data_IF_471467211725
#
_entry.id   IF_471467211725
#
_cell.length_a   1.000
_cell.length_b   1.000
_cell.length_c   1.000
_cell.angle_alpha   90.00
_cell.angle_beta   90.00
_cell.angle_gamma   90.00
#
_symmetry.space_group_name_H-M   'P 1'
#
loop_
_entity.id
_entity.type
_entity.pdbx_description
1 polymer ?
#
# COMPACT_ATOMS: atom_id res chain seq x y z
N UNK A 1 -0.51 1.12 -3.33
CA UNK A 1 -0.87 0.76 -4.46
C UNK A 1 0.43 0.69 -5.32
N UNK A 2 1.34 2.25 -5.22
CA UNK A 2 3.08 2.32 -5.29
C UNK A 2 3.79 1.54 -4.78
N UNK A 3 3.50 1.48 -3.38
CA UNK A 3 4.44 0.43 -2.41
C UNK A 3 4.77 -1.22 -3.11
N UNK A 4 3.60 -1.79 -3.16
CA UNK A 4 3.76 -2.67 -3.63
C UNK A 4 3.90 -3.10 -5.11
N UNK A 5 3.92 -2.13 -6.01
CA UNK A 5 4.49 -1.78 -7.60
C UNK A 5 6.22 -2.28 -7.70
N UNK A 6 6.50 -1.65 -6.39
CA UNK A 6 8.10 -1.72 -6.24
C UNK A 6 8.49 -2.92 -5.57
N UNK A 7 7.88 -3.85 -4.39
CA UNK A 7 8.44 -5.00 -4.02
C UNK A 7 8.95 -6.23 -5.13
N UNK A 8 8.51 -6.22 -5.99
CA UNK A 8 9.12 -7.51 -6.65
C UNK A 8 9.56 -7.06 -7.90
N UNK A 9 9.36 -6.04 -8.43
CA UNK A 9 9.51 -5.30 -10.07
C UNK A 9 10.97 -4.90 -9.75
N UNK A 10 11.43 -4.29 -8.66
CA UNK A 10 12.79 -3.97 -8.39
C UNK A 10 12.98 -2.19 -9.45
N UNK A 11 11.43 -1.83 -9.78
CA UNK A 11 11.29 -0.58 -10.70
C UNK A 11 10.44 0.50 -9.54
N UNK A 12 10.64 1.87 -10.14
CA UNK A 12 9.89 2.71 -9.05
C UNK A 12 8.87 2.94 -10.07
N UNK A 13 7.71 3.47 -9.16
CA UNK A 13 6.35 4.24 -9.80
C UNK A 13 6.05 4.59 -11.37
N UNK A 14 7.02 5.67 -11.51
CA UNK A 14 7.56 6.10 -12.21
C UNK A 14 7.51 4.79 -13.76
N UNK A 15 8.40 4.21 -13.27
CA UNK A 15 8.18 2.98 -14.61
C UNK A 15 7.43 2.06 -14.37
N UNK A 16 7.21 1.46 -13.76
CA UNK A 16 5.42 0.44 -13.03
C UNK A 16 4.38 0.99 -13.69
N UNK A 17 4.01 2.42 -13.66
CA UNK A 17 2.75 2.93 -14.16
C UNK A 17 1.56 2.96 -13.05
N UNK A 18 2.32 3.08 -12.23
CA UNK A 18 1.49 2.67 -10.71
C UNK A 18 1.73 4.36 -9.59
N UNK A 19 1.19 5.03 -9.86
CA UNK A 19 1.51 6.31 -8.75
C UNK A 19 0.37 6.68 -7.78
N UNK A 20 -0.66 6.14 -8.31
CA UNK A 20 -1.89 6.01 -6.96
C UNK A 20 -2.23 4.71 -6.72
N UNK A 21 -3.77 5.31 -5.70
CA UNK A 21 -4.20 3.98 -5.45
C UNK A 21 -5.21 4.07 -7.02
N UNK A 22 -6.20 5.45 -7.12
CA UNK A 22 -7.53 5.27 -7.94
C UNK A 22 -6.22 5.13 -9.91
N UNK A 23 -4.99 5.42 -9.53
CA UNK A 23 -4.25 4.85 -10.79
C UNK A 23 -3.79 3.12 -10.73
N UNK A 24 -3.85 2.60 -9.85
CA UNK A 24 -3.90 1.16 -9.21
C UNK A 24 -4.64 0.08 -10.32
N UNK A 25 -5.13 -0.42 -9.60
CA UNK A 25 -5.76 -2.11 -10.22
C UNK A 25 -7.17 -1.95 -10.67
N UNK A 26 -8.24 -0.94 -10.82
CA UNK A 26 -9.05 -0.62 -10.66
C UNK A 26 -9.38 -0.88 -12.21
N UNK A 27 -9.88 -1.90 -12.58
CA UNK A 27 -10.24 -2.39 -13.97
C UNK A 27 -11.87 -2.63 -14.34
N UNK A 28 -12.54 -1.81 -15.19
CA UNK A 28 -14.12 -1.96 -15.37
C UNK A 28 -14.45 -2.96 -16.68
N UNK A 29 -13.36 -3.72 -17.09
CA UNK A 29 -13.42 -4.15 -18.32
C UNK A 29 -13.61 -6.17 -18.04
N UNK A 30 -13.32 -6.33 -16.18
CA UNK A 30 -13.07 -7.22 -15.99
C UNK A 30 -14.19 -7.24 -14.48
N UNK A 31 -14.63 -8.51 -14.18
CA UNK A 31 -15.13 -8.89 -12.46
C UNK A 31 -14.79 -9.60 -11.50
N UNK A 32 -15.45 -9.43 -10.42
CA UNK A 32 -14.93 -10.40 -9.37
C UNK A 32 -15.96 -11.70 -9.92
N UNK A 33 -14.78 -12.83 -9.06
CA UNK A 33 -15.42 -14.08 -9.27
C UNK A 33 -16.54 -14.19 -8.20
N UNK A 34 -17.54 -14.82 -7.71
CA UNK A 34 -18.29 -14.89 -6.45
C UNK A 34 -18.61 -14.07 -6.02
N UNK A 35 -18.07 -12.74 -6.06
CA UNK A 35 -18.23 -11.61 -5.63
C UNK A 35 -18.71 -10.31 -6.02
N UNK A 36 -18.93 -9.17 -5.10
CA UNK A 36 -19.71 -7.86 -5.97
C UNK A 36 -18.71 -6.95 -5.42
N UNK A 37 -18.40 -5.82 -6.82
CA UNK A 37 -17.82 -4.95 -6.48
C UNK A 37 -17.11 -4.47 -7.63
N UNK A 38 -15.82 -3.74 -7.75
CA UNK A 38 -15.13 -3.35 -9.21
C UNK A 38 -14.63 -4.19 -8.96
N UNK A 39 -13.99 -4.43 -10.39
CA UNK A 39 -13.08 -5.42 -10.94
C UNK A 39 -11.86 -4.85 -10.90
N UNK A 40 -11.02 -5.94 -11.10
CA UNK A 40 -9.49 -5.37 -10.14
C UNK A 40 -8.29 -6.34 -11.67
N UNK A 41 -7.44 -5.85 -11.99
CA UNK A 41 -6.28 -6.40 -13.06
C UNK A 41 -5.02 -5.65 -13.04
N UNK A 42 -4.09 -5.96 -13.59
CA UNK A 42 -2.52 -5.10 -13.55
C UNK A 42 -2.69 -4.61 -14.66
N UNK A 43 -3.85 -4.13 -15.06
CA UNK A 43 -3.63 -3.79 -16.81
C UNK A 43 -2.86 -2.33 -16.93
N UNK A 44 -2.70 -1.39 -16.10
CA UNK A 44 -1.81 -0.15 -15.51
C UNK A 44 -0.32 -0.49 -15.37
N UNK A 45 -0.26 -1.65 -15.02
CA UNK A 45 1.29 -2.42 -14.55
C UNK A 45 2.35 -2.10 -15.57
N UNK A 46 2.86 -1.61 -15.77
CA UNK A 46 4.21 -1.49 -16.78
C UNK A 46 5.30 -2.26 -16.26
N UNK A 47 6.37 -3.38 -17.44
CA UNK A 47 7.16 -4.15 -17.14
C UNK A 47 7.01 -5.18 -16.61
N UNK A 48 8.28 -6.00 -16.11
CA UNK A 48 8.17 -7.24 -15.14
C UNK A 48 7.87 -7.33 -13.80
N UNK A 49 8.36 -8.61 -13.08
CA UNK A 49 8.53 -8.87 -12.02
C UNK A 49 9.33 -10.35 -11.89
N UNK A 50 9.82 -10.28 -10.37
CA UNK A 50 10.69 -11.66 -10.30
C UNK A 50 9.69 -12.88 -10.40
N UNK A 51 8.23 -12.83 -10.39
CA UNK A 51 7.70 -14.14 -10.95
C UNK A 51 7.75 -14.20 -12.42
N UNK A 52 7.95 -13.29 -13.55
CA UNK A 52 7.85 -13.29 -14.86
C UNK A 52 9.32 -14.12 -15.02
N UNK A 53 10.20 -13.59 -14.55
CA UNK A 53 11.83 -14.04 -14.42
C UNK A 53 12.15 -15.17 -14.16
N UNK A 54 11.19 -15.82 -13.13
CA UNK A 54 11.64 -17.00 -12.78
C UNK A 54 10.51 -17.78 -13.67
N UNK A 55 9.54 -17.49 -14.49
CA UNK A 55 8.55 -18.74 -15.19
C UNK A 55 9.41 -18.82 -16.63
N UNK A 56 10.36 -17.61 -16.84
CA UNK A 56 10.84 -17.40 -17.85
C UNK A 56 12.19 -18.50 -18.04
N UNK A 57 12.83 -18.51 -16.65
CA UNK A 57 14.22 -19.73 -16.27
C UNK A 57 13.46 -20.75 -16.40
N UNK A 58 12.09 -21.13 -15.69
CA UNK A 58 11.57 -22.45 -15.67
C UNK A 58 10.12 -22.57 -15.87
N UNK A 59 9.44 -22.61 -16.38
CA UNK A 59 7.96 -22.42 -17.20
C UNK A 59 7.15 -23.79 -16.13
N UNK A 60 7.49 -24.06 -15.00
CA UNK A 60 6.97 -25.05 -13.96
C UNK A 60 6.89 -24.41 -12.44
N UNK A 61 7.43 -23.26 -12.69
CA UNK A 61 7.67 -22.09 -11.62
C UNK A 61 6.03 -21.87 -11.32
N UNK A 62 5.76 -22.38 -10.46
CA UNK A 62 4.57 -21.70 -9.64
C UNK A 62 4.29 -20.40 -8.53
N UNK A 63 3.20 -19.75 -8.36
CA UNK A 63 3.06 -18.64 -8.10
C UNK A 63 1.55 -18.36 -7.33
N UNK A 64 1.39 -17.82 -6.40
CA UNK A 64 0.40 -17.56 -5.81
C UNK A 64 0.49 -16.45 -4.79
N UNK A 65 -0.42 -15.57 -5.11
CA UNK A 65 -0.09 -14.45 -4.34
C UNK A 65 -1.43 -13.66 -3.50
N UNK A 66 -1.55 -13.93 -2.52
CA UNK A 66 -2.48 -13.15 -1.22
C UNK A 66 -2.45 -11.94 -0.79
N UNK A 67 -3.43 -11.92 -0.62
CA UNK A 67 -3.70 -10.50 0.68
C UNK A 67 -5.58 -9.95 0.86
N UNK A 68 -5.51 -9.38 2.11
CA UNK A 68 -7.17 -8.69 2.21
C UNK A 68 -7.14 -7.89 1.07
N UNK A 69 -6.00 -7.20 0.91
CA UNK A 69 -6.79 -5.73 -0.58
C UNK A 69 -6.37 -6.53 -1.95
N UNK A 70 -7.10 -6.38 -2.83
CA UNK A 70 -6.59 -6.45 -4.51
C UNK A 70 -5.75 -6.11 -4.95
N UNK A 71 -4.83 -4.68 -4.67
CA UNK A 71 -3.98 -3.93 -5.01
C UNK A 71 -2.53 -4.88 -4.48
N UNK A 72 -2.84 -5.52 -3.37
CA UNK A 72 -1.57 -5.40 -2.54
C UNK A 72 -1.34 -7.12 -2.78
N UNK A 73 -2.57 -7.90 -3.41
CA UNK A 73 -2.03 -9.36 -4.19
C UNK A 73 -2.04 -9.56 -5.29
N UNK A 74 -2.10 -8.43 -6.27
CA UNK A 74 -2.21 -8.50 -7.61
C UNK A 74 -0.87 -7.66 -7.98
N UNK A 75 0.13 -6.61 -7.43
CA UNK A 75 1.04 -5.70 -7.69
C UNK A 75 2.26 -6.32 -7.65
N UNK A 76 2.08 -7.45 -6.51
CA UNK A 76 3.98 -7.77 -6.50
C UNK A 76 4.23 -8.99 -7.44
N UNK A 77 3.37 -9.52 -8.27
CA UNK A 77 3.23 -10.34 -9.39
C UNK A 77 3.14 -9.76 -11.05
N UNK A 78 2.56 -8.57 -10.45
CA UNK A 78 2.87 -7.52 -12.25
C UNK A 78 1.50 -8.18 -13.08
N UNK A 79 1.73 -8.24 -14.22
CA UNK A 79 0.82 -8.82 -15.12
C UNK A 79 0.55 -10.38 -15.53
N UNK A 80 1.29 -11.16 -14.51
CA UNK A 80 1.47 -12.43 -14.81
C UNK A 80 0.64 -13.14 -14.26
N UNK A 81 -0.28 -13.90 -15.15
CA UNK A 81 -1.78 -14.56 -15.30
C UNK A 81 -1.56 -16.18 -14.00
N UNK A 82 -0.83 -15.89 -12.90
CA UNK A 82 -1.23 -16.61 -11.35
C UNK A 82 -2.51 -16.74 -10.53
N UNK A 83 -2.14 -17.59 -9.82
CA UNK A 83 -3.48 -17.66 -9.01
C UNK A 83 -2.87 -16.10 -8.52
N UNK A 84 -3.83 -15.47 -8.10
CA UNK A 84 -4.28 -14.11 -7.18
C UNK A 84 -5.19 -14.53 -6.45
N UNK A 85 -5.89 -14.16 -5.42
CA UNK A 85 -6.94 -14.13 -4.25
C UNK A 85 -6.18 -13.03 -3.58
N UNK A 86 -8.02 -12.53 -3.23
CA UNK A 86 -8.29 -11.56 -1.80
C UNK A 86 -9.17 -11.56 -1.38
N UNK A 87 -9.07 -10.73 -0.47
CA UNK A 87 -10.74 -10.58 0.42
C UNK A 87 -12.07 -10.13 0.21
N UNK A 88 -13.33 -9.91 -0.02
CA UNK A 88 -14.32 -9.55 -0.72
C UNK A 88 -15.30 -9.27 0.87
N UNK A 89 -16.06 -8.14 0.83
CA UNK A 89 -16.63 -7.81 1.77
C UNK A 89 -18.06 -8.62 2.47
N UNK A 90 -18.31 -10.09 1.11
CA UNK A 90 -18.60 -10.87 1.75
C UNK A 90 -18.00 -12.28 2.47
N UNK A 91 -17.14 -11.81 2.89
CA UNK A 91 -16.39 -12.73 3.84
C UNK A 91 -15.52 -14.07 3.04
N UNK A 92 -15.41 -13.96 1.77
CA UNK A 92 -14.47 -15.23 0.93
C UNK A 92 -13.24 -14.50 0.36
N UNK A 93 -12.33 -14.85 0.37
CA UNK A 93 -11.31 -14.99 -1.01
C UNK A 93 -12.11 -14.91 -2.53
N UNK A 94 -11.83 -13.91 -2.85
CA UNK A 94 -12.46 -14.03 -4.29
C UNK A 94 -10.97 -13.67 -5.29
N UNK A 95 -11.09 -13.61 -6.75
CA UNK A 95 -10.37 -13.20 -8.08
C UNK A 95 -10.73 -12.78 -9.11
N UNK A 96 -10.38 -12.08 -10.06
CA UNK A 96 -11.09 -11.57 -11.10
C UNK A 96 -11.45 -12.32 -12.20
N UNK A 97 -12.09 -12.02 -13.64
CA UNK A 97 -12.17 -12.71 -14.59
C UNK A 97 -10.52 -12.60 -15.34
N UNK A 98 -9.60 -11.46 -14.86
CA UNK A 98 -8.22 -11.47 -15.34
C UNK A 98 -7.98 -12.82 -15.31
N UNK A 99 -8.11 -13.48 -14.22
CA UNK A 99 -6.93 -14.68 -13.73
C UNK A 99 -7.51 -15.94 -13.86
N UNK A 100 -9.17 -16.06 -14.09
CA UNK A 100 -10.11 -16.99 -14.49
C UNK A 100 -11.38 -16.76 -14.59
N UNK A 101 -12.18 -18.43 -15.14
CA UNK A 101 -13.27 -17.98 -15.04
C UNK A 101 -14.23 -18.22 -14.21
N UNK A 102 -13.64 -18.69 -12.82
CA UNK A 102 -14.31 -19.78 -11.65
C UNK A 102 -13.02 -19.96 -10.74
N UNK A 103 -13.60 -19.89 -9.54
CA UNK A 103 -12.92 -20.05 -7.80
C UNK A 103 -12.52 -21.23 -8.39
N UNK A 104 -10.73 -21.90 -8.05
CA UNK A 104 -10.58 -23.21 -7.77
C UNK A 104 -11.42 -23.77 -7.03
N UNK A 105 -11.65 -25.30 -7.09
CA UNK A 105 -12.06 -26.09 -5.48
C UNK A 105 -11.65 -25.76 -4.36
N UNK A 106 -10.31 -25.93 -3.77
CA UNK A 106 -9.80 -25.63 -2.86
C UNK A 106 -10.16 -24.06 -2.35
N UNK A 107 -9.97 -23.13 -3.22
CA UNK A 107 -10.93 -21.81 -2.85
C UNK A 107 -12.02 -21.95 -2.57
N UNK A 108 -13.48 -22.44 -2.98
CA UNK A 108 -14.32 -22.69 -2.36
C UNK A 108 -14.26 -23.36 -0.86
N UNK A 109 -13.67 -24.67 -0.93
CA UNK A 109 -14.03 -25.14 -0.07
C UNK A 109 -13.58 -24.79 1.20
N UNK A 110 -12.45 -23.76 0.82
CA UNK A 110 -12.15 -22.66 2.67
C UNK A 110 -13.38 -21.77 2.67
N UNK A 111 -14.08 -21.00 1.51
CA UNK A 111 -14.69 -20.29 1.74
C UNK A 111 -15.67 -20.60 2.12
N UNK A 112 -15.91 -21.73 1.82
CA UNK A 112 -17.26 -22.66 2.58
C UNK A 112 -17.44 -22.70 4.33
N UNK A 113 -16.06 -22.77 4.91
CA UNK A 113 -15.78 -22.65 6.63
C UNK A 113 -16.27 -21.47 6.88
N UNK A 114 -16.67 -20.40 6.24
CA UNK A 114 -17.55 -19.13 6.43
C UNK A 114 -16.83 -18.44 7.96
N UNK A 115 -15.60 -18.62 7.69
CA UNK A 115 -14.51 -18.06 9.05
C UNK A 115 -15.07 -16.74 9.62
N UNK A 116 -14.98 -15.81 8.70
CA UNK A 116 -15.23 -14.03 9.36
C UNK A 116 -16.38 -14.14 10.12
N UNK A 117 -17.56 -14.92 9.02
CA UNK A 117 -18.92 -14.80 9.70
C UNK A 117 -18.87 -15.38 11.35
N UNK A 118 -18.08 -16.45 11.38
CA UNK A 118 -18.49 -17.14 12.99
C UNK A 118 -17.51 -15.90 13.87
N UNK A 119 -16.83 -15.27 14.08
CA UNK A 119 -16.02 -14.23 14.45
C UNK A 119 -17.77 -12.89 15.15
N UNK A 120 -18.32 -12.85 14.57
CA UNK A 120 -20.06 -12.19 15.20
C UNK A 120 -20.24 -12.20 16.88
N UNK A 121 -19.82 -10.91 17.21
CA UNK A 121 -19.74 -10.84 18.74
C UNK A 121 -18.77 -10.96 19.17
N UNK A 122 -17.69 -11.86 18.99
CA UNK A 122 -16.32 -11.85 19.45
C UNK A 122 -15.54 -10.66 19.82
N UNK A 123 -14.64 -10.65 21.18
CA UNK A 123 -14.41 -9.21 21.61
C UNK A 123 -12.58 -9.54 20.38
N UNK A 124 -11.99 -8.48 20.56
CA UNK A 124 -10.45 -8.48 20.51
C UNK A 124 -10.12 -7.83 22.04
N UNK A 125 -9.15 -8.46 22.35
CA UNK A 125 -8.61 -8.18 23.66
C UNK A 125 -7.29 -8.17 23.78
N UNK A 126 -6.59 -7.67 24.62
CA UNK A 126 -5.48 -7.75 24.71
C UNK A 126 -4.90 -8.77 24.77
N UNK A 127 -3.72 -9.00 23.81
CA UNK A 127 -2.64 -10.43 23.69
C UNK A 127 -2.34 -10.78 25.10
N UNK A 128 -1.66 -9.36 25.58
CA UNK A 128 -0.81 -9.68 27.15
C UNK A 128 -1.63 -8.71 28.41
N UNK A 129 -0.95 -9.03 29.28
CA UNK A 129 -1.33 -8.31 30.25
C UNK A 129 -1.80 -6.77 30.47
N UNK A 130 -2.48 -6.13 30.49
CA UNK A 130 -2.56 -4.65 30.42
C UNK A 130 -1.06 -4.14 31.03
N UNK A 131 -0.30 -4.57 31.96
CA UNK A 131 0.75 -3.89 32.45
C UNK A 131 2.14 -4.01 31.16
N UNK A 132 2.28 -4.93 30.05
CA UNK A 132 3.00 -5.16 29.06
C UNK A 132 2.93 -3.85 28.21
N UNK A 133 1.73 -3.16 27.98
CA UNK A 133 1.88 -1.74 27.35
C UNK A 133 1.77 -0.61 27.67
N UNK A 134 2.78 0.40 27.41
CA UNK A 134 3.21 1.67 27.71
C UNK A 134 2.22 2.69 27.13
N UNK A 135 1.29 2.37 25.98
CA UNK A 135 0.31 3.33 25.44
C UNK A 135 -1.26 3.41 25.99
N UNK A 136 -1.70 4.83 26.09
CA UNK A 136 -3.17 4.87 27.03
C UNK A 136 -3.88 3.92 26.15
N UNK A 137 -4.61 3.65 27.16
CA UNK A 137 -6.07 3.16 26.37
C UNK A 137 -6.92 3.94 26.04
N UNK A 138 -7.30 5.09 26.70
CA UNK A 138 -8.54 5.86 26.60
C UNK A 138 -7.49 7.27 25.85
N UNK A 139 -7.58 7.12 24.50
CA UNK A 139 -7.06 8.48 23.52
C UNK A 139 -8.34 8.57 22.91
N UNK A 140 -9.44 9.90 22.53
CA UNK A 140 -10.74 9.96 22.66
C UNK A 140 -10.85 10.26 20.89
N UNK A 141 -9.50 11.05 20.28
CA UNK A 141 -9.52 11.31 19.01
C UNK A 141 -9.52 9.70 18.00
N UNK A 142 -9.04 8.81 18.86
CA UNK A 142 -9.20 7.01 17.93
C UNK A 142 -10.20 7.06 17.71
N UNK A 143 -10.30 6.26 16.48
CA UNK A 143 -11.42 5.89 16.19
C UNK A 143 -12.42 6.76 15.73
N UNK A 144 -12.57 7.82 15.69
CA UNK A 144 -13.44 9.02 15.56
C UNK A 144 -14.37 9.21 17.05
N UNK A 145 -13.67 8.97 17.95
CA UNK A 145 -14.23 9.43 19.26
C UNK A 145 -15.25 7.82 19.91
N UNK A 146 -15.49 7.10 18.71
CA UNK A 146 -16.04 5.75 18.96
C UNK A 146 -15.48 4.44 19.24
N UNK A 147 -15.52 3.19 20.02
CA UNK A 147 -14.91 2.31 20.63
C UNK A 147 -13.52 2.24 20.24
N UNK A 148 -12.53 3.33 21.18
CA UNK A 148 -11.48 3.84 21.11
C UNK A 148 -11.00 3.01 22.47
N UNK A 149 -11.57 2.15 23.32
CA UNK A 149 -10.98 1.17 24.43
C UNK A 149 -11.21 -0.02 24.11
N UNK A 150 -10.16 -1.03 24.74
CA UNK A 150 -10.72 -1.86 24.89
C UNK A 150 -11.32 -2.72 26.06
N UNK A 151 -11.82 -4.01 25.53
CA UNK A 151 -11.88 -4.69 24.31
C UNK A 151 -12.60 -4.02 22.73
N UNK A 152 -12.07 -4.11 21.72
CA UNK A 152 -13.54 -3.53 20.91
C UNK A 152 -13.91 -4.83 20.22
N UNK A 153 -14.95 -4.69 19.88
CA UNK A 153 -16.30 -6.19 19.56
C UNK A 153 -16.52 -5.95 18.33
N UNK A 154 -16.20 -7.32 17.58
CA UNK A 154 -17.07 -7.50 16.35
C UNK A 154 -18.41 -7.02 16.47
N UNK A 155 -18.73 -7.00 15.45
CA UNK A 155 -20.04 -7.01 15.03
C UNK A 155 -21.01 -8.10 15.07
N UNK A 156 -22.02 -8.14 16.02
CA UNK A 156 -23.37 -9.16 15.98
C UNK A 156 -24.18 -9.96 15.28
N UNK A 157 -24.08 -8.72 13.79
CA UNK A 157 -24.46 -9.94 12.87
C UNK A 157 -22.97 -10.80 11.58
N UNK A 158 -23.77 -11.89 11.21
CA UNK A 158 -22.47 -12.24 10.96
C UNK A 158 -22.25 -11.56 9.40
N UNK A 159 -23.05 -10.91 8.47
CA UNK A 159 -22.27 -10.22 7.49
C UNK A 159 -21.75 -9.52 7.54
N UNK A 160 -22.54 -8.43 8.84
CA UNK A 160 -21.91 -7.28 9.50
C UNK A 160 -20.00 -7.76 9.59
N UNK A 161 -20.00 -8.58 10.35
CA UNK A 161 -18.70 -9.40 10.89
C UNK A 161 -18.00 -9.85 9.98
N UNK A 162 -18.06 -10.36 8.54
CA UNK A 162 -18.05 -10.65 7.57
C UNK A 162 -17.05 -9.25 6.39
N UNK A 163 -18.36 -8.58 6.64
CA UNK A 163 -17.65 -6.77 6.25
C UNK A 163 -16.67 -6.55 6.79
N UNK A 164 -16.70 -6.75 8.30
CA UNK A 164 -15.66 -5.69 8.95
C UNK A 164 -14.26 -6.34 9.40
N UNK A 165 -14.30 -7.63 9.48
CA UNK A 165 -13.44 -8.08 9.92
C UNK A 165 -12.03 -8.33 9.84
N UNK A 166 -11.80 -7.51 8.10
CA UNK A 166 -10.65 -6.42 7.66
C UNK A 166 -9.86 -5.73 8.68
N UNK A 167 -10.65 -4.90 9.67
CA UNK A 167 -10.23 -4.23 10.93
C UNK A 167 -9.89 -4.31 11.92
N UNK A 168 -9.72 -6.02 12.09
CA UNK A 168 -9.43 -6.83 13.17
C UNK A 168 -8.06 -7.99 12.84
N UNK A 169 -7.24 -7.98 14.41
CA UNK A 169 -6.34 -9.05 14.15
C UNK A 169 -5.91 -10.30 13.10
N UNK A 170 -7.29 -10.69 13.59
CA UNK A 170 -7.89 -12.11 13.06
C UNK A 170 -7.64 -12.10 11.09
N UNK A 171 -7.28 -10.94 10.60
CA UNK A 171 -7.52 -10.80 9.42
C UNK A 171 -6.27 -10.80 8.49
N UNK A 172 -5.09 -10.72 9.23
CA UNK A 172 -3.93 -11.49 9.01
C UNK A 172 -3.91 -12.63 9.58
N UNK A 173 -3.93 -13.40 10.59
CA UNK A 173 -4.48 -14.89 10.52
C UNK A 173 -4.80 -15.58 9.57
N UNK A 174 -5.79 -15.26 9.49
CA UNK A 174 -7.27 -15.60 7.97
C UNK A 174 -6.32 -15.68 6.67
N UNK A 175 -5.67 -14.80 5.90
CA UNK A 175 -4.92 -14.76 5.11
C UNK A 175 -3.66 -15.43 5.21
N UNK A 176 -2.96 -15.91 6.30
CA UNK A 176 -1.91 -16.42 6.40
C UNK A 176 -2.61 -18.03 6.41
N UNK A 177 -3.57 -18.36 7.17
CA UNK A 177 -4.13 -19.80 6.75
C UNK A 177 -4.84 -19.96 5.49
N UNK A 178 -5.40 -18.97 4.66
CA UNK A 178 -5.53 -19.24 2.87
C UNK A 178 -4.32 -19.64 2.65
N UNK A 179 -3.08 -19.08 2.58
CA UNK A 179 -2.01 -18.68 2.04
C UNK A 179 -1.39 -20.25 2.28
N UNK A 180 -1.61 -21.00 3.53
CA UNK A 180 -0.68 -21.98 3.81
C UNK A 180 -1.73 -23.27 3.19
N UNK A 181 -2.97 -23.18 2.65
CA UNK A 181 -3.93 -23.42 2.44
C UNK A 181 -3.50 -23.80 0.67
N UNK A 182 -3.23 -23.29 0.30
CA UNK A 182 -2.64 -22.81 -0.70
C UNK A 182 -1.52 -23.08 -1.35
N UNK A 183 -0.42 -23.48 -0.50
CA UNK A 183 0.93 -23.98 -0.56
C UNK A 183 0.50 -25.60 -0.57
N UNK A 184 -0.30 -26.24 -0.13
CA UNK A 184 -0.50 -27.24 -0.34
C UNK A 184 -1.61 -27.44 -1.26
N UNK A 185 -2.35 -27.21 -1.70
CA UNK A 185 -3.13 -27.07 -2.96
C UNK A 185 -2.26 -26.84 -4.10
N UNK A 186 -1.31 -26.04 -4.28
CA UNK A 186 -0.80 -25.94 -5.32
C UNK A 186 0.72 -26.72 -5.28
N UNK A 187 0.95 -27.27 -4.03
CA UNK A 187 2.58 -28.42 -3.83
C UNK A 187 3.50 -27.36 -4.38
N UNK A 188 3.13 -25.65 -3.71
CA UNK A 188 4.66 -24.77 -3.67
C UNK A 188 5.79 -25.24 -2.85
N UNK A 189 6.65 -25.04 -3.72
CA UNK A 189 7.98 -25.57 -2.84
C UNK A 189 8.80 -27.45 -2.56
N UNK A 190 7.25 -27.54 -3.83
CA UNK A 190 7.66 -29.43 -3.43
C UNK A 190 8.30 -29.76 -4.69
N UNK A 191 8.81 -28.91 -5.45
CA UNK A 191 9.31 -29.34 -7.22
C UNK A 191 11.01 -29.02 -6.99
N UNK A 192 11.66 -29.24 -8.06
CA UNK A 192 13.03 -28.46 -8.14
C UNK A 192 12.99 -27.09 -8.85
N UNK A 193 11.94 -26.30 -8.88
CA UNK A 193 11.88 -25.55 -9.56
C UNK A 193 11.80 -24.19 -8.39
N UNK A 194 11.99 -23.20 -8.69
CA UNK A 194 11.89 -21.98 -7.67
C UNK A 194 10.27 -21.68 -8.06
N UNK A 195 9.48 -21.50 -6.92
CA UNK A 195 8.52 -20.86 -6.59
C UNK A 195 8.26 -19.62 -6.17
N UNK A 196 7.19 -19.71 -5.84
CA UNK A 196 6.89 -17.75 -5.26
C UNK A 196 5.63 -18.04 -4.64
N UNK A 197 5.58 -17.44 -3.06
CA UNK A 197 4.31 -17.13 -2.21
C UNK A 197 4.41 -15.80 -1.98
N UNK A 198 3.90 -15.04 -2.57
CA UNK A 198 3.70 -13.35 -1.88
C UNK A 198 2.30 -13.30 -1.29
N UNK A 199 2.71 -12.85 -0.01
CA UNK A 199 0.94 -12.60 0.99
C UNK A 199 1.57 -11.20 1.35
N UNK A 200 0.64 -9.99 1.52
CA UNK A 200 0.68 -9.23 1.74
C UNK A 200 -0.87 -9.09 3.55
N UNK A 201 -0.09 -8.74 3.71
CA UNK A 201 -1.21 -8.37 5.61
C UNK A 201 -0.94 -7.38 5.99
N UNK A 202 -2.70 -6.90 5.75
CA UNK A 202 -2.79 -5.62 5.59
C UNK A 202 -3.32 -4.76 6.76
N UNK A 203 -3.77 -5.82 7.84
CA UNK A 203 -4.30 -5.41 9.35
C UNK A 203 -3.33 -3.99 10.27
N UNK A 204 -2.71 -4.11 9.99
CA UNK A 204 -1.74 -2.91 10.75
C UNK A 204 -2.04 -1.90 9.66
N UNK A 205 -2.46 -2.04 8.79
CA UNK A 205 -2.77 -0.53 7.70
C UNK A 205 -4.07 -0.29 8.55
N UNK A 206 -5.04 -0.96 8.67
CA UNK A 206 -6.85 -0.69 9.18
C UNK A 206 -6.77 -0.59 10.30
N UNK A 207 -6.31 -1.13 11.30
CA UNK A 207 -5.65 -0.44 12.94
C UNK A 207 -5.03 0.97 12.99
N UNK A 208 -4.17 0.95 12.04
CA UNK A 208 -3.26 1.92 12.12
C UNK A 208 -4.01 3.56 11.95
N UNK A 209 -4.91 3.18 10.62
CA UNK A 209 -5.53 4.28 10.22
C UNK A 209 -6.69 4.87 10.97
N UNK A 210 -7.04 4.00 12.07
CA UNK A 210 -8.14 3.80 12.66
C UNK A 210 -7.44 4.42 14.17
N UNK A 211 -6.55 3.83 14.88
CA UNK A 211 -6.59 4.28 16.15
C UNK A 211 -4.71 5.13 16.16
N UNK A 212 -4.04 5.20 15.28
CA UNK A 212 -2.73 5.50 14.71
C UNK A 212 -1.91 4.75 15.02
N UNK A 213 -0.72 5.27 14.50
CA UNK A 213 0.76 4.66 14.55
C UNK A 213 1.33 4.32 16.08
N UNK A 214 1.16 5.15 17.00
CA UNK A 214 1.57 5.08 18.56
C UNK A 214 0.22 4.34 19.44
N UNK A 215 -0.85 4.18 18.87
CA UNK A 215 -1.67 3.53 19.62
C UNK A 215 -1.79 1.89 20.34
N UNK A 216 -2.42 1.68 21.33
CA UNK A 216 -1.98 0.25 21.74
C UNK A 216 -2.37 -1.06 21.11
N UNK A 217 -3.66 -0.51 20.36
CA UNK A 217 -4.31 -1.61 19.34
C UNK A 217 -3.04 -1.53 17.95
N UNK A 218 -2.56 -0.82 17.76
CA UNK A 218 -1.02 -0.92 16.88
C UNK A 218 -0.31 -1.64 17.36
N UNK A 219 0.39 -1.64 18.63
CA UNK A 219 0.94 -2.45 19.43
C UNK A 219 0.82 -3.93 19.24
N UNK A 220 -0.76 -4.25 20.40
CA UNK A 220 -1.38 -5.59 19.99
C UNK A 220 -1.13 -6.00 18.81
N UNK A 221 -1.42 -5.45 17.45
CA UNK A 221 -1.64 -6.04 16.43
C UNK A 221 -0.62 -6.38 15.88
N UNK A 222 0.83 -5.68 16.16
CA UNK A 222 2.27 -5.79 15.76
C UNK A 222 2.59 -7.51 16.53
N UNK A 223 1.93 -7.70 17.72
CA UNK A 223 2.68 -8.48 18.28
C UNK A 223 1.62 -9.91 18.03
N UNK A 224 0.77 -9.51 17.73
CA UNK A 224 0.13 -11.05 16.97
C UNK A 224 0.18 -10.98 15.75
N UNK A 225 0.42 -10.27 15.13
CA UNK A 225 1.31 -10.20 13.60
C UNK A 225 2.39 -11.48 14.13
N UNK A 226 3.41 -10.73 14.78
CA UNK A 226 4.93 -11.48 14.93
C UNK A 226 4.67 -13.01 15.05
N UNK A 227 3.63 -13.51 16.16
CA UNK A 227 3.21 -14.63 16.54
C UNK A 227 2.67 -15.23 15.44
N UNK A 228 1.76 -15.02 15.08
CA UNK A 228 1.23 -15.55 13.50
C UNK A 228 1.78 -15.57 12.46
N UNK A 229 3.33 -15.22 11.99
CA UNK A 229 4.10 -15.16 11.00
C UNK A 229 5.14 -16.31 11.56
N UNK A 230 5.29 -16.59 13.05
CA UNK A 230 6.24 -17.55 13.84
C UNK A 230 5.28 -19.12 13.18
N UNK A 231 3.89 -18.99 13.56
CA UNK A 231 3.33 -20.15 13.25
C UNK A 231 3.53 -20.61 12.22
N UNK A 232 3.01 -19.71 11.13
CA UNK A 232 2.75 -19.79 9.97
C UNK A 232 4.73 -20.47 9.28
N UNK A 233 5.56 -19.60 9.67
CA UNK A 233 6.53 -20.58 9.22
C UNK A 233 7.01 -21.89 9.46
N UNK A 234 6.51 -21.92 11.23
CA UNK A 234 6.63 -23.30 11.41
C UNK A 234 6.36 -24.21 11.07
N UNK A 235 4.69 -23.89 10.70
CA UNK A 235 3.91 -24.70 9.76
C UNK A 235 4.45 -25.08 8.07
N UNK A 236 5.39 -23.74 7.36
CA UNK A 236 6.00 -24.51 6.21
C UNK A 236 7.19 -25.05 6.35
N UNK A 237 7.84 -25.17 7.34
CA UNK A 237 8.65 -25.67 7.30
C UNK A 237 8.85 -27.07 8.14
N UNK A 238 7.65 -27.65 8.91
CA UNK A 238 7.33 -28.95 8.90
C UNK A 238 7.16 -29.98 7.37
N UNK A 239 6.74 -29.10 6.00
CA UNK A 239 6.37 -29.41 4.95
C UNK A 239 7.10 -28.93 4.21
N UNK A 240 8.48 -28.12 4.05
CA UNK A 240 9.24 -27.59 3.14
C UNK A 240 10.73 -27.19 4.04
N UNK A 241 12.21 -27.81 3.48
CA UNK A 241 12.85 -28.19 4.14
C UNK A 241 13.61 -26.33 4.37
N UNK A 242 13.71 -25.92 5.40
CA UNK A 242 13.92 -24.17 5.82
C UNK A 242 15.29 -23.80 4.98
N UNK A 243 16.08 -24.38 4.55
CA UNK A 243 17.11 -24.43 3.44
C UNK A 243 16.90 -24.60 2.21
N UNK A 244 15.44 -24.61 1.58
CA UNK A 244 15.10 -24.13 0.36
C UNK A 244 14.22 -23.50 0.36
N UNK A 245 14.01 -22.48 1.54
CA UNK A 245 13.14 -21.17 1.60
C UNK A 245 13.69 -19.93 1.94
N UNK A 246 13.51 -18.88 1.01
CA UNK A 246 14.21 -17.54 1.11
C UNK A 246 12.96 -16.28 1.67
N UNK A 247 12.86 -15.69 3.00
CA UNK A 247 12.18 -15.28 2.99
C UNK A 247 12.61 -13.54 2.87
N UNK A 248 11.60 -12.64 2.17
CA UNK A 248 11.52 -11.45 2.33
C UNK A 248 10.85 -10.64 2.98
N UNK A 249 10.64 -10.03 3.87
CA UNK A 249 9.78 -8.99 4.33
C UNK A 249 10.07 -7.64 4.28
N UNK A 250 9.37 -6.20 4.01
CA UNK A 250 9.05 -5.05 3.85
C UNK A 250 7.63 -4.83 4.51
N UNK A 251 7.45 -3.74 4.21
CA UNK A 251 5.97 -2.84 3.72
C UNK A 251 5.94 -1.88 2.84
N UNK A 252 4.94 -1.69 2.39
CA UNK A 252 4.60 -0.20 1.30
C UNK A 252 4.77 0.75 1.53
N UNK A 253 4.30 1.21 2.83
CA UNK A 253 4.72 2.42 3.56
C UNK A 253 4.42 2.50 4.95
N UNK A 254 5.21 3.34 5.85
CA UNK A 254 4.55 3.95 6.99
C UNK A 254 3.16 4.44 7.41
N UNK A 255 3.30 5.02 8.34
CA UNK A 255 2.11 6.05 9.28
C UNK A 255 2.22 7.14 10.03
N UNK A 256 1.57 8.01 9.21
CA UNK A 256 1.90 9.67 10.46
C UNK A 256 0.84 9.59 11.59
N UNK A 257 1.57 9.72 13.08
CA UNK A 257 0.99 10.10 13.70
C UNK A 257 -0.35 10.78 13.54
N UNK A 258 -1.10 10.96 14.41
CA UNK A 258 -2.22 12.08 14.92
C UNK A 258 -1.96 13.80 15.08
N UNK A 259 -1.96 14.66 14.07
CA UNK A 259 -1.32 16.10 14.36
C UNK A 259 -1.74 16.29 15.87
N UNK A 260 -3.03 16.07 16.70
CA UNK A 260 -3.65 16.15 17.46
C UNK A 260 -2.46 16.13 18.55
N UNK A 261 -1.81 14.86 18.69
CA UNK A 261 -1.23 13.89 20.14
C UNK A 261 0.07 14.70 20.14
N UNK A 262 0.75 15.29 18.64
CA UNK A 262 1.96 15.81 18.67
C UNK A 262 1.64 17.63 18.57
N UNK A 263 0.40 18.04 18.95
CA UNK A 263 -0.18 19.45 19.45
C UNK A 263 0.53 19.95 20.40
N UNK A 264 0.71 19.23 21.51
CA UNK A 264 1.22 19.11 23.07
C UNK A 264 3.37 19.57 22.54
N UNK A 265 3.41 19.16 21.56
CA UNK A 265 5.28 19.66 21.12
C UNK A 265 5.02 20.67 20.64
N UNK A 266 5.85 22.10 21.30
CA UNK A 266 5.67 23.25 20.99
C UNK A 266 5.90 23.22 19.63
N UNK A 267 6.98 22.22 19.44
CA UNK A 267 7.56 22.51 18.11
C UNK A 267 7.18 22.07 17.11
N UNK A 268 6.39 21.25 17.17
CA UNK A 268 5.20 20.49 16.41
C UNK A 268 4.63 20.79 15.28
N UNK A 269 3.79 22.28 15.56
CA UNK A 269 2.83 22.48 15.01
C UNK A 269 2.02 22.27 13.92
N UNK A 270 1.80 20.84 14.32
CA UNK A 270 1.02 19.55 13.75
C UNK A 270 -0.33 20.45 13.03
N UNK A 271 -0.92 20.25 12.04
CA UNK A 271 -2.21 20.49 11.69
C UNK A 271 -2.82 19.02 10.93
N UNK A 272 -4.22 19.57 10.86
CA UNK A 272 -5.12 18.73 9.33
C UNK A 272 -5.38 19.74 8.60
N UNK A 273 -4.32 19.77 7.34
CA UNK A 273 -4.52 20.50 6.41
C UNK A 273 -5.88 20.53 5.45
N UNK A 274 -6.55 21.62 5.46
CA UNK A 274 -7.73 21.71 4.62
C UNK A 274 -7.24 22.34 3.28
N UNK A 275 -7.42 21.62 2.07
CA UNK A 275 -6.95 22.36 0.81
C UNK A 275 -8.24 23.12 -0.03
N UNK A 276 -9.47 22.53 0.55
CA UNK A 276 -10.71 22.81 -0.24
C UNK A 276 -11.15 24.52 -0.53
N UNK A 277 -10.72 25.16 0.35
CA UNK A 277 -10.74 26.71 0.00
C UNK A 277 -9.89 27.10 -1.38
N UNK A 278 -8.70 26.51 -1.16
CA UNK A 278 -7.87 27.36 -2.25
C UNK A 278 -8.43 26.52 -3.33
N UNK A 279 -8.54 24.78 -3.20
CA UNK A 279 -9.25 24.25 -4.77
C UNK A 279 -10.56 24.70 -4.96
N UNK A 280 -10.95 25.29 -4.04
CA UNK A 280 -12.04 25.97 -4.61
C UNK A 280 -12.24 27.06 -5.77
N UNK A 281 -11.36 28.09 -5.10
CA UNK A 281 -10.76 29.39 -5.36
C UNK A 281 -9.90 29.28 -7.25
N UNK A 282 -9.49 27.32 -6.81
CA UNK A 282 -8.54 27.67 -8.68
C UNK A 282 -9.84 26.93 -9.50
N UNK A 283 -11.26 26.10 -8.72
CA UNK A 283 -11.70 25.73 -9.63
C UNK A 283 -12.95 27.14 -10.50
N UNK A 284 -12.42 27.67 -9.27
CA UNK A 284 -13.55 29.54 -9.91
C UNK A 284 -12.87 30.09 -10.91
N UNK A 285 -11.59 30.05 -10.48
CA UNK A 285 -10.87 31.12 -11.79
C UNK A 285 -10.71 29.88 -12.76
N UNK A 286 -10.34 28.79 -12.99
CA UNK A 286 -10.48 28.08 -14.04
C UNK A 286 -11.71 28.02 -14.87
N UNK A 287 -12.66 27.83 -14.35
CA UNK A 287 -14.36 28.34 -14.66
C UNK A 287 -14.90 29.24 -15.77
N UNK A 288 -14.31 30.17 -14.58
CA UNK A 288 -13.90 31.81 -15.33
C UNK A 288 -13.38 32.13 -16.59
N UNK A 289 -12.34 31.70 -16.89
CA UNK A 289 -11.47 31.34 -17.96
C UNK A 289 -11.79 30.24 -19.19
N UNK A 290 -13.05 29.49 -18.75
CA UNK A 290 -13.54 28.86 -19.99
C UNK A 290 -13.24 27.62 -19.80
N UNK A 291 -12.44 26.95 -18.71
CA UNK A 291 -12.62 25.40 -18.28
C UNK A 291 -14.05 24.90 -18.31
N UNK A 292 -14.44 23.74 -18.97
CA UNK A 292 -15.49 23.04 -18.27
C UNK A 292 -15.23 22.30 -17.27
N UNK A 293 -16.31 22.00 -16.64
CA UNK A 293 -16.28 20.91 -15.30
C UNK A 293 -17.58 21.37 -14.80
N UNK A 294 -17.91 20.65 -13.67
CA UNK A 294 -18.86 20.69 -12.67
C UNK A 294 -18.48 21.38 -11.50
N UNK A 295 -17.62 22.00 -11.36
CA UNK A 295 -17.01 23.03 -10.06
C UNK A 295 -15.96 22.02 -9.02
N UNK A 296 -15.78 22.11 -7.99
CA UNK A 296 -15.55 21.69 -7.13
C UNK A 296 -16.41 20.08 -6.44
N UNK A 297 -15.54 18.71 -6.44
CA UNK A 297 -15.86 17.92 -5.78
C UNK A 297 -15.13 17.37 -5.32
N UNK A 298 -15.39 16.56 -3.69
CA UNK A 298 -14.68 15.30 -3.13
C UNK A 298 -15.26 13.94 -3.14
N UNK A 299 -14.86 13.05 -4.02
CA UNK A 299 -14.79 11.67 -3.93
C UNK A 299 -14.03 10.78 -3.75
N UNK A 300 -13.43 9.89 -2.37
CA UNK A 300 -13.09 8.49 -1.75
C UNK A 300 -11.32 9.58 -1.91
N UNK A 301 -11.53 10.63 -1.00
CA UNK A 301 -9.99 11.23 -1.19
C UNK A 301 -9.65 11.96 -1.95
N UNK A 302 -10.42 11.86 -3.08
CA UNK A 302 -9.42 13.22 -4.26
C UNK A 302 -10.47 14.37 -4.79
N UNK A 303 -10.19 15.04 -4.47
CA UNK A 303 -11.23 16.58 -5.39
C UNK A 303 -10.64 16.76 -6.77
N UNK A 304 -11.88 16.86 -7.46
CA UNK A 304 -11.71 17.12 -8.47
C UNK A 304 -12.55 18.81 -9.26
N UNK A 305 -12.18 18.89 -9.90
CA UNK A 305 -12.40 20.29 -10.46
C UNK A 305 -12.36 20.47 -11.53
N UNK A 306 -12.66 22.22 -12.08
CA UNK A 306 -12.48 22.50 -13.71
C UNK A 306 -11.22 21.91 -14.00
N UNK A 307 -10.75 21.06 -14.91
CA UNK A 307 -9.55 21.12 -15.84
C UNK A 307 -8.35 20.43 -14.61
N UNK A 308 -8.65 19.68 -12.97
CA UNK A 308 -7.67 19.29 -12.48
C UNK A 308 -8.10 18.51 -12.10
N UNK A 309 -7.54 17.54 -10.84
CA UNK A 309 -7.67 16.67 -9.92
C UNK A 309 -6.50 17.39 -8.78
N UNK A 310 -6.69 17.23 -7.57
CA UNK A 310 -5.65 16.59 -6.22
C UNK A 310 -6.23 15.52 -5.46
N UNK A 311 -4.83 14.88 -4.53
CA UNK A 311 -5.06 13.79 -4.23
C UNK A 311 -3.72 13.55 -3.61
N UNK A 312 -3.60 13.41 -2.66
CA UNK A 312 -2.68 13.43 -1.31
C UNK A 312 -1.42 13.99 -1.74
N UNK A 313 -1.34 15.27 -1.68
CA UNK A 313 -0.75 16.80 -2.15
C UNK A 313 -0.28 16.67 -3.80
N UNK A 314 -1.17 15.75 -4.53
CA UNK A 314 -0.73 15.66 -6.03
C UNK A 314 -1.53 17.00 -6.87
N UNK A 315 -1.25 17.75 -7.55
CA UNK A 315 -2.11 18.86 -8.39
C UNK A 315 -1.96 17.84 -9.42
N UNK A 316 -2.74 17.29 -10.26
CA UNK A 316 -2.43 16.81 -11.95
C UNK A 316 -3.68 18.25 -12.74
N UNK A 317 -3.17 18.43 -13.67
CA UNK A 317 -3.88 19.19 -14.43
C UNK A 317 -4.29 18.59 -16.03
N UNK A 318 -5.29 18.91 -16.37
CA UNK A 318 -6.03 18.50 -17.91
C UNK A 318 -5.34 19.56 -18.67
N UNK A 319 -3.98 18.94 -19.38
CA UNK A 319 -3.55 19.51 -20.37
C UNK A 319 -4.24 20.41 -21.38
N UNK A 320 -4.85 19.41 -22.20
CA UNK A 320 -6.24 19.31 -23.45
C UNK A 320 -7.04 20.82 -22.40
N UNK A 321 -7.73 20.62 -21.73
CA UNK A 321 -9.12 21.74 -21.58
C UNK A 321 -8.40 23.06 -21.11
N UNK A 322 -6.44 22.98 -20.10
CA UNK A 322 -6.19 24.36 -20.51
C UNK A 322 -5.69 24.86 -21.61
N UNK A 323 -5.30 24.38 -22.63
CA UNK A 323 -4.77 24.48 -23.77
C UNK A 323 -5.86 25.69 -24.46
N UNK A 324 -7.44 24.25 -24.70
CA UNK A 324 -8.31 24.97 -25.30
C UNK A 324 -8.85 26.16 -24.58
N UNK A 325 -8.59 26.57 -23.39
CA UNK A 325 -9.01 27.80 -22.74
C UNK A 325 -7.83 28.88 -23.00
N UNK A 326 -6.88 28.54 -23.58
CA UNK A 326 -5.52 29.25 -23.47
C UNK A 326 -4.73 30.01 -22.18
N UNK A 327 -5.12 28.63 -21.40
CA UNK A 327 -3.71 29.19 -19.89
C UNK A 327 -3.00 28.42 -20.41
N UNK A 328 -1.82 29.54 -19.87
CA UNK A 328 -0.62 29.28 -19.70
C UNK A 328 -0.12 28.32 -18.29
N UNK A 329 -0.17 26.74 -18.65
CA UNK A 329 0.23 26.09 -17.74
C UNK A 329 0.94 26.09 -16.46
N UNK A 330 2.65 26.65 -17.00
CA UNK A 330 3.47 26.88 -16.02
C UNK A 330 3.40 28.21 -15.02
N UNK A 331 2.34 29.28 -15.43
CA UNK A 331 2.61 30.26 -14.79
C UNK A 331 1.13 30.46 -13.89
N UNK A 332 -0.01 29.57 -14.24
CA UNK A 332 -1.12 28.79 -13.72
C UNK A 332 -0.29 27.97 -12.44
N UNK A 333 0.87 27.15 -12.30
CA UNK A 333 1.36 26.06 -11.93
C UNK A 333 2.00 26.97 -10.75
N UNK A 334 2.83 28.11 -11.16
CA UNK A 334 3.63 29.16 -9.95
C UNK A 334 2.48 29.87 -9.26
N UNK A 335 1.49 30.04 -9.48
CA UNK A 335 0.72 30.86 -9.08
C UNK A 335 -0.12 30.02 -7.79
N UNK A 336 -0.85 28.86 -8.14
CA UNK A 336 -1.33 27.44 -7.40
C UNK A 336 -0.26 27.20 -6.22
N UNK A 337 0.94 26.92 -6.75
CA UNK A 337 2.36 26.83 -5.65
C UNK A 337 2.50 27.72 -4.93
N UNK A 338 2.57 29.44 -5.03
CA UNK A 338 2.80 30.58 -3.88
C UNK A 338 1.30 30.52 -3.51
N UNK A 339 -0.12 29.44 -3.70
CA UNK A 339 -0.96 30.00 -2.99
C UNK A 339 -0.54 28.93 -1.83
N UNK A 340 -0.38 27.77 -2.63
CA UNK A 340 -0.12 26.27 -1.45
C UNK A 340 0.66 26.65 -0.02
N UNK A 341 1.96 26.95 -0.49
CA UNK A 341 3.18 27.56 0.54
C UNK A 341 2.54 28.64 1.49
N UNK A 342 1.34 29.63 1.42
CA UNK A 342 0.52 30.17 2.33
C UNK A 342 -0.46 29.27 3.34
N UNK A 343 -0.31 28.16 3.16
CA UNK A 343 -1.50 27.10 3.51
C UNK A 343 -0.81 26.67 4.84
N UNK A 344 -0.97 27.05 6.33
CA UNK A 344 -0.37 26.25 7.36
C UNK A 344 -0.46 25.02 7.43
N UNK A 345 0.81 24.69 7.62
CA UNK A 345 0.98 23.12 7.21
C UNK A 345 1.65 22.42 6.27
N UNK A 346 1.52 23.48 5.42
CA UNK A 346 2.50 22.73 4.44
C UNK A 346 3.66 23.44 4.32
N UNK A 347 4.67 22.55 4.30
CA UNK A 347 6.50 22.61 4.24
C UNK A 347 7.14 22.83 3.00
N UNK A 348 6.59 22.18 2.29
CA UNK A 348 6.97 22.57 0.07
C UNK A 348 6.01 22.32 -0.65
N UNK A 349 6.23 22.96 -1.76
CA UNK A 349 5.52 22.40 -3.01
C UNK A 349 6.74 22.69 -4.05
N UNK A 350 6.31 21.41 -4.71
CA UNK A 350 7.50 21.56 -5.86
C UNK A 350 6.89 21.07 -7.07
N UNK A 351 7.74 21.97 -8.41
CA UNK A 351 7.20 21.36 -9.81
C UNK A 351 7.67 20.26 -10.52
N UNK A 352 6.54 19.42 -10.69
CA UNK A 352 7.38 18.04 -11.43
C UNK A 352 8.69 18.35 -12.68
N UNK A 353 7.70 19.44 -13.18
CA UNK A 353 9.71 19.98 -14.53
C UNK A 353 10.90 20.02 -13.60
N UNK A 354 10.62 20.06 -12.35
CA UNK A 354 11.70 20.71 -11.64
C UNK A 354 13.05 19.99 -11.18
N UNK A 355 12.20 18.66 -10.82
CA UNK A 355 12.24 17.79 -9.67
C UNK A 355 13.70 17.21 -10.15
N UNK A 356 13.75 16.88 -11.30
CA UNK A 356 15.03 16.47 -12.11
C UNK A 356 16.49 17.01 -11.80
N UNK A 357 16.05 18.37 -11.89
CA UNK A 357 16.79 19.48 -11.03
C UNK A 357 17.55 19.92 -9.91
N UNK A 358 17.05 18.64 -9.05
CA UNK A 358 17.52 18.53 -7.63
C UNK A 358 18.42 18.15 -7.32
N UNK A 359 19.37 17.99 -6.31
CA UNK A 359 20.20 17.68 -5.55
C UNK A 359 19.14 16.20 -4.69
N UNK A 360 19.48 15.07 -5.75
CA UNK A 360 18.22 13.80 -5.46
C UNK A 360 19.20 12.90 -4.33
N UNK A 361 20.46 13.46 -3.91
CA UNK A 361 21.02 12.67 -2.86
C UNK A 361 21.02 13.58 -1.80
N UNK A 362 20.67 14.84 -1.41
CA UNK A 362 20.37 15.63 -0.42
C UNK A 362 19.02 16.03 -0.02
N UNK A 363 18.57 16.03 -0.98
CA UNK A 363 17.11 16.00 -0.92
C UNK A 363 16.04 14.71 -0.98
N UNK A 364 16.13 13.94 -0.14
CA UNK A 364 15.20 13.17 0.13
C UNK A 364 13.99 13.26 -0.33
N UNK A 365 13.21 14.46 -0.33
CA UNK A 365 11.53 14.67 -0.60
C UNK A 365 11.86 15.16 -1.86
N UNK A 366 12.14 15.63 -2.54
CA UNK A 366 12.36 15.58 -3.87
C UNK A 366 12.97 14.70 -4.93
N UNK A 367 13.63 13.79 -4.51
CA UNK A 367 14.06 12.47 -4.59
C UNK A 367 12.87 11.59 -4.72
N UNK A 368 12.18 11.09 -3.66
CA UNK A 368 10.66 10.32 -3.71
C UNK A 368 9.73 10.97 -4.55
N UNK A 369 9.61 12.32 -4.47
CA UNK A 369 8.72 12.61 -5.84
C UNK A 369 8.86 12.68 -7.14
N UNK A 370 10.61 12.10 -7.25
CA UNK A 370 11.04 11.95 -8.51
C UNK A 370 10.90 10.78 -9.29
N UNK A 371 10.65 9.62 -8.43
CA UNK A 371 10.56 8.48 -8.04
C UNK A 371 9.08 8.00 -8.58
N UNK A 372 8.12 8.76 -8.14
CA UNK A 372 6.60 8.74 -8.31
C UNK A 372 6.15 9.06 -9.97
N UNK A 373 6.71 10.29 -10.53
CA UNK A 373 5.78 10.69 -12.03
C UNK A 373 7.31 11.38 -12.40
N UNK A 374 6.30 11.60 -13.92
CA UNK A 374 7.35 11.62 -15.31
C UNK A 374 7.30 13.22 -15.55
N UNK A 375 7.96 13.94 -16.41
CA UNK A 375 7.35 14.88 -16.88
C UNK A 375 6.03 14.56 -18.13
N UNK A 376 5.97 13.29 -18.08
CA UNK A 376 5.09 12.69 -19.41
C UNK A 376 3.47 12.54 -18.76
N UNK A 377 3.23 12.76 -17.42
CA UNK A 377 2.49 12.75 -16.33
C UNK A 377 1.28 13.90 -16.17
N UNK A 378 0.08 13.55 -15.98
CA UNK A 378 -0.45 14.59 -15.22
C UNK A 378 -0.04 15.71 -14.40
N UNK A 379 -0.06 14.85 -13.32
CA UNK A 379 0.95 15.67 -12.18
C UNK A 379 1.91 16.92 -12.95
N UNK A 380 1.55 17.98 -12.01
CA UNK A 380 1.79 19.41 -12.43
C UNK A 380 3.04 19.99 -10.94
N UNK A 381 2.30 20.01 -9.80
CA UNK A 381 2.68 20.11 -8.62
C UNK A 381 2.46 18.81 -7.36
N UNK A 382 3.60 18.97 -7.01
CA UNK A 382 3.38 18.24 -5.55
C UNK A 382 3.49 18.81 -4.25
N UNK A 383 2.69 18.47 -3.48
CA UNK A 383 2.26 19.57 -1.74
C UNK A 383 2.99 18.75 -1.28
N UNK A 384 4.28 18.83 -0.38
CA UNK A 384 4.23 18.04 1.08
C UNK A 384 4.11 18.86 2.30
N UNK A 385 3.50 18.65 3.08
CA UNK A 385 3.29 18.42 4.56
C UNK A 385 4.50 19.21 5.15
N UNK A 386 4.69 19.92 6.30
CA UNK A 386 5.86 19.38 7.41
C UNK A 386 5.60 18.17 8.35
N UNK A 387 6.59 17.36 8.87
CA UNK A 387 6.04 16.49 9.61
C UNK A 387 5.08 16.51 10.41
N UNK A 388 3.96 15.50 10.67
CA UNK A 388 3.49 15.48 11.77
C UNK A 388 2.12 15.89 11.03
N UNK A 389 2.01 16.67 9.97
CA UNK A 389 0.78 17.24 9.17
C UNK A 389 0.12 16.00 8.65
N UNK A 390 -0.81 16.18 8.04
CA UNK A 390 -1.43 15.46 7.19
C UNK A 390 -2.92 15.99 6.23
N UNK A 391 -3.46 15.58 5.13
CA UNK A 391 -4.39 16.31 4.53
C UNK A 391 -5.67 15.68 4.91
N UNK A 392 -7.01 16.82 5.39
CA UNK A 392 -7.99 16.49 5.99
C UNK A 392 -8.57 15.43 5.14
N UNK A 393 -9.21 14.29 6.06
CA UNK A 393 -9.69 13.59 5.34
C UNK A 393 -10.72 12.34 6.39
N UNK A 394 -11.33 11.53 5.78
CA UNK A 394 -12.18 10.82 6.53
C UNK A 394 -11.66 9.62 7.57
N UNK A 395 -10.08 9.43 7.45
CA UNK A 395 -9.75 8.63 7.94
C UNK A 395 -8.98 9.33 9.65
N UNK A 396 -8.96 9.11 10.43
CA UNK A 396 -8.07 9.62 11.61
C UNK A 396 -6.36 9.57 11.60
N UNK A 397 -6.14 8.42 10.99
CA UNK A 397 -4.58 9.06 10.59
C UNK A 397 -4.79 8.50 9.12
N UNK A 398 -3.02 9.05 8.80
CA UNK A 398 -2.93 8.83 7.42
C UNK A 398 -1.51 8.22 6.56
N UNK A 399 -1.51 8.44 5.67
CA UNK A 399 0.03 8.11 5.01
C UNK A 399 0.08 8.69 3.71
N UNK A 400 1.13 8.43 2.85
CA UNK A 400 1.47 8.95 1.47
C UNK A 400 1.80 10.21 0.92
N UNK A 401 2.52 10.84 2.09
CA UNK A 401 3.67 11.40 2.20
C UNK A 401 4.65 11.37 2.04
N UNK A 402 5.87 11.96 1.31
CA UNK A 402 7.36 11.49 1.17
C UNK A 402 8.22 11.74 2.74
N UNK A 403 7.42 11.86 3.66
CA UNK A 403 8.08 12.52 4.91
C UNK A 403 8.71 11.05 5.43
N UNK A 404 9.46 10.85 6.48
CA UNK A 404 10.33 9.39 6.79
C UNK A 404 9.25 8.56 7.52
N UNK A 405 8.30 9.07 8.40
CA UNK A 405 7.06 8.43 8.81
C UNK A 405 6.51 7.91 8.24
N UNK A 406 5.85 7.94 6.84
CA UNK A 406 5.27 7.50 5.57
C UNK A 406 6.88 6.47 5.17
N UNK A 407 7.63 6.83 4.53
CA UNK A 407 8.43 6.32 3.58
C UNK A 407 9.69 5.46 4.28
N UNK A 408 9.56 5.40 5.57
CA UNK A 408 10.92 4.39 5.83
C UNK A 408 10.26 3.52 6.60
N UNK A 409 10.62 2.03 5.73
CA UNK A 409 9.94 0.54 5.92
C UNK A 409 10.81 -0.22 6.17
N UNK A 410 11.31 -1.30 6.83
CA UNK A 410 11.74 -2.24 7.02
C UNK A 410 12.37 -3.03 5.60
N UNK A 411 13.58 -3.60 5.58
CA UNK A 411 14.09 -4.56 5.02
C UNK A 411 14.52 -5.58 5.40
N UNK A 412 14.47 -6.81 5.46
CA UNK A 412 14.23 -7.92 6.20
C UNK A 412 14.63 -9.42 5.20
N UNK A 413 15.53 -10.00 5.03
CA UNK A 413 15.75 -11.17 4.23
C UNK A 413 16.03 -12.34 5.80
N UNK A 414 15.71 -13.55 5.50
CA UNK A 414 16.03 -14.57 6.11
C UNK A 414 15.90 -15.88 4.83
N UNK A 415 16.77 -16.55 5.24
CA UNK A 415 16.84 -18.22 4.67
C UNK A 415 18.27 -18.26 4.19
N UNK A 416 18.48 -19.36 3.23
CA UNK A 416 19.45 -19.93 2.27
C UNK A 416 19.76 -18.63 1.56
N UNK A 417 21.24 -18.66 1.34
CA UNK A 417 21.98 -17.74 0.67
C UNK A 417 22.40 -16.07 1.55
N UNK A 418 21.24 -15.87 2.52
CA UNK A 418 21.58 -14.72 3.12
C UNK A 418 22.85 -14.93 4.63
N UNK A 419 23.88 -13.57 4.39
CA UNK A 419 24.45 -13.30 5.47
C UNK A 419 23.81 -12.56 6.40
N UNK A 420 23.91 -13.25 7.44
CA UNK A 420 23.33 -12.87 9.18
C UNK A 420 23.83 -11.32 9.40
N UNK A 421 22.96 -10.64 9.76
CA UNK A 421 23.88 -9.45 10.30
C UNK A 421 22.34 -8.22 10.68
N UNK A 422 23.34 -7.29 10.99
CA UNK A 422 22.41 -5.51 11.12
C UNK A 422 22.87 -4.58 10.01
N UNK A 423 22.42 -4.03 8.69
CA UNK A 423 23.29 -3.12 7.85
C UNK A 423 22.35 -1.97 7.96
N UNK A 424 23.63 -1.48 7.98
CA UNK A 424 23.00 0.25 8.39
C UNK A 424 22.75 0.91 7.23
N UNK A 425 23.43 0.79 5.88
CA UNK A 425 23.69 1.28 4.53
C UNK A 425 22.48 1.88 3.86
N UNK A 426 22.01 2.80 3.56
CA UNK A 426 21.04 2.87 2.72
C UNK A 426 20.30 1.97 1.59
N UNK A 427 19.60 1.29 1.71
CA UNK A 427 18.76 0.78 0.92
C UNK A 427 17.14 1.08 0.74
N UNK A 428 16.62 0.41 -0.46
CA UNK A 428 15.24 1.10 -0.80
C UNK A 428 14.95 0.26 -1.28
N UNK A 429 13.11 -0.40 -0.93
CA UNK A 429 12.47 -1.87 -1.28
C UNK A 429 12.89 -1.87 -2.73
N UNK A 430 12.93 -0.97 -3.75
CA UNK A 430 13.29 -1.29 -5.22
C UNK A 430 14.37 -2.68 -4.80
N UNK A 431 15.45 -2.55 -4.03
CA UNK A 431 16.71 -3.14 -3.83
C UNK A 431 15.94 -4.65 -3.72
N UNK A 432 15.03 -4.80 -3.28
CA UNK A 432 14.62 -6.26 -2.46
C UNK A 432 14.28 -7.27 -3.79
N UNK A 433 13.52 -6.95 -5.07
CA UNK A 433 13.83 -7.82 -6.31
C UNK A 433 15.11 -8.72 -6.93
N UNK A 434 16.47 -7.30 -7.03
CA UNK A 434 17.21 -7.86 -7.82
C UNK A 434 18.15 -8.51 -6.98
N UNK A 435 17.68 -8.43 -4.83
CA UNK A 435 18.85 -8.88 -4.48
C UNK A 435 18.23 -10.36 -4.80
N UNK A 436 17.03 -10.81 -4.92
CA UNK A 436 16.17 -12.45 -3.97
C UNK A 436 16.22 -12.77 -5.54
N UNK A 437 16.52 -12.29 -6.77
CA UNK A 437 17.06 -12.50 -8.22
C UNK A 437 18.18 -13.21 -8.32
N UNK A 438 19.30 -12.64 -7.40
CA UNK A 438 20.63 -12.65 -7.45
C UNK A 438 20.94 -14.14 -6.14
N UNK A 439 20.13 -14.17 -5.31
CA UNK A 439 20.10 -15.41 -4.75
C UNK A 439 19.32 -16.84 -5.05
N UNK A 440 18.45 -16.47 -6.15
CA UNK A 440 17.25 -17.58 -7.05
C UNK A 440 18.26 -17.77 -8.04
N UNK A 441 19.49 -17.06 -8.27
CA UNK A 441 20.12 -17.21 -9.64
C UNK A 441 19.70 -16.89 -10.48
N UNK A 442 18.55 -15.86 -10.95
CA UNK A 442 17.40 -15.72 -12.02
C UNK A 442 17.87 -13.94 -12.65
N UNK A 443 18.20 -14.12 -13.79
CA UNK A 443 18.51 -12.35 -14.77
C UNK A 443 16.75 -11.63 -14.77
N UNK A 444 16.62 -10.61 -14.29
CA UNK A 444 15.75 -9.50 -14.59
C UNK A 444 15.78 -9.42 -16.32
N UNK A 445 14.50 -9.44 -16.99
CA UNK A 445 14.39 -9.45 -17.93
C UNK A 445 14.31 -7.62 -18.62
N UNK A 446 14.40 -6.84 -17.81
CA UNK A 446 14.65 -5.30 -18.06
C UNK A 446 15.84 -4.46 -16.76
N UNK A 447 16.20 -3.36 -17.46
CA UNK A 447 17.05 -2.45 -16.67
C UNK A 447 15.75 -2.37 -15.24
N UNK A 448 16.53 -2.39 -14.00
CA UNK A 448 15.92 -2.19 -12.86
C UNK A 448 16.40 -1.05 -11.95
N UNK A 449 15.56 0.26 -11.36
CA UNK A 449 16.24 0.90 -10.22
C UNK A 449 16.80 0.26 -9.07
N UNK A 450 16.82 -0.73 -8.92
CA UNK A 450 17.24 -1.24 -7.50
C UNK A 450 18.48 -2.08 -7.80
N UNK A 451 19.02 -2.36 -6.94
CA UNK A 451 20.54 -3.10 -6.58
C UNK A 451 20.60 -3.75 -5.92
N UNK A 452 21.47 -4.65 -6.22
CA UNK A 452 21.53 -6.22 -5.43
C UNK A 452 22.29 -5.62 -3.85
N UNK A 453 21.72 -5.84 -3.06
CA UNK A 453 22.21 -5.49 -1.61
C UNK A 453 23.40 -7.29 -1.01
N UNK A 454 24.63 -6.26 -1.56
CA UNK A 454 25.58 -7.65 -2.05
C UNK A 454 26.44 -7.80 -0.49
N UNK A 455 25.97 -6.81 0.69
CA UNK A 455 26.67 -6.99 1.38
C UNK A 455 25.51 -7.94 3.00
N UNK A 456 23.98 -8.12 2.38
CA UNK A 456 23.72 -9.03 2.90
C UNK A 456 23.23 -10.70 2.35
N UNK A 457 24.04 -10.98 1.18
CA UNK A 457 23.85 -11.92 0.88
C UNK A 457 25.60 -12.86 0.83
N UNK A 458 25.56 -14.04 0.54
CA UNK A 458 27.06 -15.10 0.60
C UNK A 458 27.64 -15.14 -0.61
#
# INVERSE_FOLDING_TARGET
APGHSVTMSGRFPVHTGISANTAGVNDTTVSLIDASGLGASPFRFRGTTLTDWLIAKDPRTRVLSVSRKDRAAILPIGRSKQPVFWYAPNGIFTTSTYYGSSLPEWVRAFNARKLPASYAGKAWELLLPDSAYSERDSVPIESGGNNFIFPHLESSSPDSAARLFPEFPWMDELTLDFAMTGVNALNLGAGPQTDVLAISLSTTDAVGHRYGPDSREVHDQILRLDRALGFFLDSLFRIRNPRDVVVALTADHGLTPFPEVHAHDPNAGAVRVNPRQLLQALSNSLAAAGVEGYGLNYTGGVYTGNGFSFDGGVLELDRSALSKAHINRDSLVRAVRASFLKVPGVGRADRISELAQRDTVNDRIGRRWLHMFSDEDKAALVVTLAPYNYWLSSYQAQHGSPNDSDARVPIIFYGSGIKPGRYDEFARVVDMAPTLAAIVHVTPQEKLDGHVLQNAIR
#
